data_IF_854354522689
#
_entry.id   IF_854354522689
#
_cell.length_a   1.000
_cell.length_b   1.000
_cell.length_c   1.000
_cell.angle_alpha   90.00
_cell.angle_beta   90.00
_cell.angle_gamma   90.00
#
_symmetry.space_group_name_H-M   'P 1'
#
loop_
_entity.id
_entity.type
_entity.pdbx_description
1 polymer ?
#
# COMPACT_ATOMS: atom_id res chain seq x y z
N UNK A 1 -12.05 -13.82 0.94
CA UNK A 1 -11.12 -13.18 0.09
C UNK A 1 -11.64 -11.33 -0.30
N UNK A 2 -12.99 -11.21 0.10
CA UNK A 2 -13.16 -9.82 0.53
C UNK A 2 -12.87 -9.07 1.69
N UNK A 3 -12.75 -9.89 2.30
CA UNK A 3 -12.52 -9.48 3.70
C UNK A 3 -10.55 -9.19 3.85
N UNK A 4 -9.84 -9.89 3.37
CA UNK A 4 -8.70 -9.72 3.15
C UNK A 4 -8.67 -8.62 2.33
N UNK A 5 -9.16 -8.40 1.65
CA UNK A 5 -8.74 -7.33 0.41
C UNK A 5 -9.04 -6.01 1.16
N UNK A 6 -10.11 -5.66 1.86
CA UNK A 6 -10.66 -4.78 3.16
C UNK A 6 -9.77 -4.42 3.87
N UNK A 7 -9.59 -5.42 4.69
CA UNK A 7 -8.27 -5.44 5.94
C UNK A 7 -6.99 -5.12 5.38
N UNK A 8 -6.31 -4.99 3.91
CA UNK A 8 -4.99 -4.89 3.63
C UNK A 8 -5.13 -3.25 3.67
N UNK A 9 -6.62 -3.06 2.68
CA UNK A 9 -6.87 -1.89 3.05
C UNK A 9 -6.22 -0.21 4.02
N UNK A 10 -7.23 -1.33 5.46
CA UNK A 10 -7.40 -0.85 6.51
C UNK A 10 -6.05 -0.79 7.16
N UNK A 11 -5.50 -1.83 7.59
CA UNK A 11 -3.89 -1.82 7.87
C UNK A 11 -3.56 -0.78 7.27
N UNK A 12 -3.26 -0.59 6.23
CA UNK A 12 -2.56 0.41 5.59
C UNK A 12 -2.57 1.61 6.21
N UNK A 13 -4.08 1.91 6.67
CA UNK A 13 -4.91 3.23 6.98
C UNK A 13 -4.30 3.84 8.24
N UNK A 14 -4.04 2.20 9.18
CA UNK A 14 -3.64 2.62 10.50
C UNK A 14 -2.19 3.23 10.52
N UNK A 15 -1.35 2.59 9.49
CA UNK A 15 0.01 3.26 9.80
C UNK A 15 0.12 4.22 9.55
N UNK A 16 -1.05 5.25 8.31
CA UNK A 16 -0.36 6.58 8.25
C UNK A 16 -0.42 7.45 8.98
N UNK A 17 0.05 8.23 9.39
CA UNK A 17 -0.01 9.61 9.74
C UNK A 17 0.02 10.74 9.03
N UNK A 18 -1.86 11.34 9.63
CA UNK A 18 -2.37 12.44 8.83
C UNK A 18 -1.86 13.89 9.88
N UNK A 19 -1.40 14.48 9.14
CA UNK A 19 -0.63 16.50 10.16
C UNK A 19 -2.02 16.60 10.15
N UNK A 20 -2.64 16.75 11.60
CA UNK A 20 -3.35 16.84 12.45
C UNK A 20 -3.63 18.88 11.84
N UNK A 21 -2.22 19.05 11.96
CA UNK A 21 -2.35 20.96 11.58
C UNK A 21 -3.25 21.12 10.42
N UNK A 22 -3.08 20.23 9.73
CA UNK A 22 -3.75 20.57 8.06
C UNK A 22 -5.53 20.57 8.07
N UNK A 23 -6.03 19.97 9.45
CA UNK A 23 -7.52 20.14 9.77
C UNK A 23 -7.79 20.53 10.19
N UNK A 24 -9.38 21.90 9.76
CA UNK A 24 -9.74 22.59 10.16
C UNK A 24 -10.94 22.51 11.00
N UNK A 25 -11.22 20.99 10.82
CA UNK A 25 -12.48 20.54 11.44
C UNK A 25 -12.41 18.70 11.44
N UNK A 26 -13.63 18.26 11.71
CA UNK A 26 -13.11 16.82 11.58
C UNK A 26 -13.87 15.95 10.63
N UNK A 27 -14.47 16.87 9.66
CA UNK A 27 -15.50 17.14 8.54
C UNK A 27 -14.51 16.44 7.67
N UNK A 28 -13.48 17.71 7.62
CA UNK A 28 -12.58 17.79 6.74
C UNK A 28 -11.36 16.67 6.82
N UNK A 29 -11.27 16.07 7.75
CA UNK A 29 -10.07 15.01 8.58
C UNK A 29 -10.90 13.88 7.67
N UNK A 30 -12.04 13.63 8.13
CA UNK A 30 -12.79 12.77 7.58
C UNK A 30 -13.02 12.11 5.63
N UNK A 31 -13.20 13.37 4.97
CA UNK A 31 -13.16 13.59 3.65
C UNK A 31 -11.53 13.40 3.28
N UNK A 32 -10.91 13.47 3.66
CA UNK A 32 -9.69 13.24 3.71
C UNK A 32 -9.27 11.68 3.90
N UNK A 33 -9.40 10.87 4.53
CA UNK A 33 -9.73 9.98 5.22
C UNK A 33 -10.09 8.74 4.08
N UNK A 34 -11.49 9.16 3.73
CA UNK A 34 -12.31 8.70 2.66
C UNK A 34 -11.25 8.29 1.37
N UNK A 35 -10.96 9.58 0.93
CA UNK A 35 -10.25 10.15 -0.38
C UNK A 35 -8.89 8.99 -0.12
N UNK A 36 -8.14 8.98 0.70
CA UNK A 36 -7.29 8.21 0.55
C UNK A 36 -7.34 6.62 0.75
N UNK A 37 -8.22 6.07 1.53
CA UNK A 37 -8.63 5.18 1.52
C UNK A 37 -8.95 4.35 0.39
N UNK A 38 -9.72 5.21 -0.48
CA UNK A 38 -10.49 4.77 -1.90
C UNK A 38 -9.29 5.16 -2.71
N UNK A 39 -7.97 5.84 -2.67
CA UNK A 39 -7.07 5.85 -3.52
C UNK A 39 -5.86 4.60 -3.25
N UNK A 40 -6.56 3.66 -2.56
CA UNK A 40 -5.71 2.58 -2.06
C UNK A 40 -5.77 1.28 -2.90
N UNK A 41 -5.63 0.69 -3.70
CA UNK A 41 -5.74 -0.37 -4.85
C UNK A 41 -4.41 -2.08 -4.17
N UNK A 42 -5.02 -2.65 -4.23
CA UNK A 42 -4.39 -3.88 -4.01
C UNK A 42 -3.98 -4.26 -5.75
N UNK A 43 -2.81 -3.94 -5.70
CA UNK A 43 -1.91 -4.44 -7.51
C UNK A 43 -1.07 -6.09 -7.75
N UNK A 44 -1.47 -6.67 -6.45
CA UNK A 44 -0.86 -8.17 -6.47
C UNK A 44 -1.14 -8.86 -4.84
N UNK A 45 -1.51 -10.14 -5.04
CA UNK A 45 -1.57 -10.85 -3.85
C UNK A 45 -1.39 -12.15 -4.18
N UNK A 46 -1.14 -12.90 -2.78
CA UNK A 46 -0.96 -14.48 -2.86
C UNK A 46 -1.77 -15.00 -1.71
N UNK A 47 -1.70 -16.40 -1.54
CA UNK A 47 -2.16 -16.89 -0.12
C UNK A 47 -1.70 -18.56 -0.58
N UNK A 48 -0.90 -18.92 0.40
CA UNK A 48 -0.64 -20.49 0.71
C UNK A 48 -1.18 -20.66 2.37
N UNK A 49 -1.43 -21.45 2.27
CA UNK A 49 -2.51 -22.23 3.19
C UNK A 49 -3.23 -20.92 3.93
N UNK A 50 -2.52 -20.64 5.19
CA UNK A 50 -3.61 -19.74 5.97
C UNK A 50 -2.78 -18.51 5.91
N UNK A 51 -1.39 -18.23 5.23
CA UNK A 51 -0.89 -17.11 4.97
C UNK A 51 -1.57 -16.16 3.86
N UNK A 52 -1.85 -15.06 3.81
CA UNK A 52 -2.17 -14.12 2.89
C UNK A 52 -0.88 -13.09 2.45
N UNK A 53 -0.40 -12.53 1.37
CA UNK A 53 0.25 -11.31 1.20
C UNK A 53 -0.78 -10.65 -0.15
N UNK A 54 -0.11 -9.27 -0.10
CA UNK A 54 -0.52 -8.49 -0.59
C UNK A 54 0.36 -6.91 -1.12
N UNK A 55 0.72 -6.55 -2.36
CA UNK A 55 1.01 -5.16 -2.39
C UNK A 55 -0.26 -4.17 -2.74
N UNK A 56 -0.02 -3.21 -1.53
CA UNK A 56 -1.35 -2.30 -2.01
C UNK A 56 -0.11 -0.87 -2.26
N UNK A 57 -0.79 -0.10 -3.67
CA UNK A 57 -0.41 0.88 -4.00
C UNK A 57 -1.35 2.05 -3.88
N UNK A 58 -1.35 3.16 -3.93
CA UNK A 58 -2.19 4.40 -3.72
C UNK A 58 -1.95 5.32 -4.99
N UNK A 59 -3.48 5.82 -6.03
CA UNK A 59 -3.24 6.43 -6.99
C UNK A 59 -3.38 8.22 -6.10
N UNK A 60 -2.95 8.27 -4.89
CA UNK A 60 -2.96 9.71 -4.98
C UNK A 60 -1.54 10.18 -4.41
N UNK A 61 -1.41 11.43 -5.37
CA UNK A 61 -0.30 11.86 -5.40
C UNK A 61 0.59 12.19 -4.12
N UNK A 62 0.20 12.07 -3.40
CA UNK A 62 0.92 12.40 -1.97
C UNK A 62 1.86 11.00 -1.27
N UNK A 63 1.59 9.63 -1.97
CA UNK A 63 1.99 8.62 -1.80
C UNK A 63 2.38 8.24 -3.12
N UNK A 64 2.91 9.02 -4.11
CA UNK A 64 3.97 8.35 -4.99
C UNK A 64 5.37 8.17 -4.24
N UNK A 65 5.67 6.87 -5.12
CA UNK A 65 6.64 6.31 -5.08
C UNK A 65 7.09 5.00 -3.72
N UNK A 66 5.21 5.32 -3.32
CA UNK A 66 5.66 4.51 -1.94
C UNK A 66 4.60 3.39 -2.63
N UNK A 67 4.87 1.87 -1.66
CA UNK A 67 4.12 0.95 -1.74
C UNK A 67 4.01 0.41 -0.86
N UNK A 68 3.11 -0.50 -0.11
CA UNK A 68 3.36 -1.10 1.07
C UNK A 68 3.16 -2.53 1.03
N UNK A 69 3.20 -3.71 1.76
CA UNK A 69 3.38 -4.87 1.45
C UNK A 69 2.87 -5.51 2.93
N UNK A 70 1.34 -5.54 2.42
CA UNK A 70 1.21 -6.53 3.75
C UNK A 70 1.03 -7.86 3.85
N UNK A 71 1.23 -8.68 4.98
CA UNK A 71 1.55 -10.03 5.00
C UNK A 71 0.23 -10.40 6.47
N UNK A 72 -0.34 -11.05 6.41
CA UNK A 72 -1.11 -11.45 7.06
C UNK A 72 -0.38 -13.20 7.51
N UNK A 73 -0.65 -13.73 8.75
CA UNK A 73 -0.41 -14.98 9.47
C UNK A 73 -1.50 -15.30 9.81
N UNK A 74 -2.18 -16.17 9.43
CA UNK A 74 -3.79 -16.74 9.82
C UNK A 74 -3.31 -17.49 11.39
N UNK A 75 -2.13 -18.32 11.38
CA UNK A 75 -2.63 -18.75 12.86
C UNK A 75 -2.31 -17.89 13.78
N UNK A 76 -1.50 -16.58 13.71
CA UNK A 76 -1.60 -15.80 15.08
C UNK A 76 -2.25 -14.83 15.04
N UNK A 77 -3.23 -14.48 13.23
CA UNK A 77 -3.96 -13.89 13.52
C UNK A 77 -3.85 -12.44 13.55
N UNK A 78 -2.31 -12.03 12.85
CA UNK A 78 -1.60 -11.13 12.94
C UNK A 78 -1.31 -10.11 11.35
N UNK A 79 -1.35 -8.84 11.39
CA UNK A 79 -1.22 -8.03 10.04
C UNK A 79 0.48 -7.47 10.36
N UNK A 80 1.10 -7.37 9.47
CA UNK A 80 2.52 -6.98 9.23
C UNK A 80 1.99 -6.18 8.23
N UNK A 81 2.92 -4.22 8.29
CA UNK A 81 2.63 -3.51 6.82
C UNK A 81 4.31 -3.54 7.17
N UNK A 82 4.52 -3.51 5.79
CA UNK A 82 6.25 -2.89 5.37
C UNK A 82 5.99 -1.71 4.55
N UNK A 83 6.36 -0.55 4.92
CA UNK A 83 6.18 0.79 3.62
C UNK A 83 7.77 0.57 3.03
N UNK A 84 7.69 0.44 1.89
CA UNK A 84 8.60 0.76 0.94
C UNK A 84 8.48 2.04 -0.20
N UNK A 85 9.47 2.21 0.08
CA UNK A 85 9.97 4.14 -0.54
C UNK A 85 10.41 4.13 -1.60
N UNK A 86 10.44 4.32 -3.33
CA UNK A 86 11.29 4.26 -4.40
C UNK A 86 12.15 5.55 -4.18
N UNK A 87 13.51 4.64 -3.95
CA UNK A 87 15.02 5.56 -3.85
C UNK A 87 15.77 5.74 -5.80
N UNK A 88 15.13 5.26 -6.57
CA UNK A 88 16.08 5.43 -7.74
C UNK A 88 14.67 4.86 -9.15
N UNK A 89 15.44 5.48 -9.97
CA UNK A 89 14.66 4.75 -10.86
C UNK A 89 15.68 4.77 -12.88
N UNK A 90 16.01 3.92 -13.87
CA UNK A 90 17.11 4.07 -13.91
C UNK A 90 16.24 3.54 -15.56
N UNK A 91 16.51 4.27 -16.48
CA UNK A 91 15.61 3.85 -17.70
C UNK A 91 17.08 2.90 -18.98
N UNK A 92 16.58 1.80 -19.05
CA UNK A 92 17.44 0.96 -20.16
C UNK A 92 16.59 0.56 -21.41
N UNK A 93 17.25 1.22 -22.54
CA UNK A 93 16.43 0.75 -23.76
C UNK A 93 16.62 -0.72 -24.02
N UNK A 94 15.98 -1.33 -24.38
CA UNK A 94 15.58 -2.81 -24.86
C UNK A 94 16.73 -2.89 -25.90
N UNK A 95 17.27 -1.89 -26.96
CA UNK A 95 18.30 -2.21 -28.05
C UNK A 95 19.93 -2.34 -27.02
N UNK A 96 19.72 -1.63 -25.55
CA UNK A 96 20.94 -1.80 -25.16
C UNK A 96 21.08 -2.61 -24.28
N UNK A 97 20.13 -3.70 -24.12
CA UNK A 97 20.54 -4.56 -22.93
C UNK A 97 21.29 -5.64 -23.70
N UNK A 98 22.00 -5.72 -22.08
CA UNK A 98 23.28 -6.44 -22.61
C UNK A 98 22.63 -8.57 -22.79
N UNK A 99 22.72 -9.01 -23.52
CA UNK A 99 22.47 -10.76 -23.29
C UNK A 99 22.97 -11.07 -23.15
N UNK A 100 24.08 -10.97 -22.82
CA UNK A 100 25.85 -11.51 -22.23
C UNK A 100 25.37 -11.67 -20.73
N UNK A 101 24.52 -11.41 -20.04
CA UNK A 101 24.39 -11.16 -19.00
C UNK A 101 23.06 -12.43 -18.31
#
# INVERSE_FOLDING_TARGET
MGNFIENCKNVVMQTLSFPMSAYVSSQARMQDVKLVHGSLNIVWFSKTLQNHKALVMSTHNIFDHVYWEVTYNGDKDEYYVDEYKKQSNSVILGEDLDEAL
#
